data_IF_473708854049
#
_entry.id   IF_473708854049
#
_cell.length_a   1.000
_cell.length_b   1.000
_cell.length_c   1.000
_cell.angle_alpha   90.00
_cell.angle_beta   90.00
_cell.angle_gamma   90.00
#
_symmetry.space_group_name_H-M   'P 1'
#
loop_
_entity.id
_entity.type
_entity.pdbx_description
1 polymer ?
#
# COMPACT_ATOMS: atom_id res chain seq x y z
N UNK A 1 19.32 -21.86 2.02
CA UNK A 1 17.93 -20.99 1.26
C UNK A 1 17.53 -21.63 0.35
N UNK A 2 15.71 -21.88 0.93
CA UNK A 2 14.77 -22.73 0.24
C UNK A 2 13.98 -21.63 -0.73
N UNK A 3 14.34 -20.55 -1.53
CA UNK A 3 14.10 -20.15 -2.32
C UNK A 3 14.67 -20.40 -3.52
N UNK A 4 14.03 -20.44 -4.69
CA UNK A 4 14.67 -20.57 -6.34
C UNK A 4 15.32 -19.45 -6.59
N UNK A 5 16.50 -19.70 -6.92
CA UNK A 5 17.78 -19.04 -7.58
C UNK A 5 17.31 -18.09 -8.62
N UNK A 6 16.42 -18.10 -9.06
CA UNK A 6 16.34 -17.89 -10.73
C UNK A 6 14.71 -18.51 -10.63
N UNK A 7 13.22 -17.34 -11.50
CA UNK A 7 12.53 -17.55 -11.53
C UNK A 7 11.93 -18.66 -12.25
N UNK A 8 11.54 -19.51 -11.70
CA UNK A 8 10.97 -20.81 -12.36
C UNK A 8 9.25 -20.22 -13.19
N UNK A 9 8.73 -19.65 -12.91
CA UNK A 9 7.79 -18.87 -13.87
C UNK A 9 7.83 -17.39 -13.92
N UNK A 10 8.03 -17.15 -15.10
CA UNK A 10 8.18 -15.64 -15.84
C UNK A 10 7.27 -14.84 -15.23
N UNK A 11 7.43 -13.57 -14.85
CA UNK A 11 5.73 -12.34 -14.99
C UNK A 11 5.28 -11.98 -16.16
N UNK A 12 4.49 -12.12 -16.15
CA UNK A 12 3.66 -11.93 -17.43
C UNK A 12 4.18 -10.42 -17.74
N UNK A 13 4.32 -9.62 -19.17
CA UNK A 13 4.61 -8.19 -19.39
C UNK A 13 3.19 -7.10 -19.14
N UNK A 14 2.75 -6.33 -18.40
CA UNK A 14 1.82 -5.63 -17.75
C UNK A 14 0.69 -5.35 -18.69
N UNK A 15 1.41 -5.53 -19.91
CA UNK A 15 0.24 -5.10 -21.22
C UNK A 15 -0.56 -6.29 -21.78
N UNK A 16 0.23 -7.44 -21.30
CA UNK A 16 -0.60 -9.10 -21.53
C UNK A 16 -1.49 -9.20 -20.37
N UNK A 17 -1.39 -8.73 -19.25
CA UNK A 17 -2.59 -8.33 -18.13
C UNK A 17 -4.15 -7.83 -18.64
N UNK A 18 -5.30 -8.26 -18.39
CA UNK A 18 -6.15 -7.99 -18.93
C UNK A 18 -6.34 -6.54 -17.78
N UNK A 19 -7.58 -5.93 -17.89
CA UNK A 19 -7.30 -4.30 -16.86
C UNK A 19 -7.55 -4.24 -15.41
N UNK A 20 -8.38 -5.56 -14.47
CA UNK A 20 -7.85 -5.82 -13.44
C UNK A 20 -7.02 -5.96 -12.78
N UNK A 21 -6.46 -6.97 -13.15
CA UNK A 21 -5.00 -7.87 -13.01
C UNK A 21 -3.85 -6.40 -13.00
N UNK A 22 -3.80 -5.71 -14.53
CA UNK A 22 -3.23 -4.53 -14.64
C UNK A 22 -2.94 -3.36 -13.59
N UNK A 23 -4.21 -3.04 -12.76
CA UNK A 23 -4.99 -2.06 -11.82
C UNK A 23 -3.71 -2.80 -10.38
N UNK A 24 -4.21 -4.40 -9.87
CA UNK A 24 -3.49 -4.31 -9.08
C UNK A 24 -2.14 -4.35 -9.14
N UNK A 25 -1.59 -5.26 -10.53
CA UNK A 25 -0.09 -4.91 -9.97
C UNK A 25 0.20 -3.61 -10.16
N UNK A 26 -0.12 -2.29 -10.48
CA UNK A 26 0.29 -1.05 -10.50
C UNK A 26 0.11 -0.28 -8.74
N UNK A 27 -0.59 -0.98 -8.13
CA UNK A 27 -0.52 -0.91 -6.61
C UNK A 27 0.59 -1.34 -5.58
N UNK A 28 1.47 -1.99 -6.32
CA UNK A 28 2.76 -2.45 -5.45
C UNK A 28 3.17 -3.58 -5.66
N UNK A 29 1.97 -4.53 -5.68
CA UNK A 29 2.09 -6.06 -6.38
C UNK A 29 2.64 -6.53 -7.42
N UNK A 30 3.30 -6.15 -8.34
CA UNK A 30 3.76 -5.93 -9.76
C UNK A 30 3.67 -7.62 -10.06
N UNK A 31 5.30 -8.22 -9.35
CA UNK A 31 5.85 -9.24 -9.93
C UNK A 31 4.66 -10.45 -9.67
N UNK A 32 4.13 -10.10 -8.25
CA UNK A 32 3.40 -11.49 -7.76
C UNK A 32 2.25 -11.71 -8.86
N UNK A 33 1.91 -10.58 -9.28
CA UNK A 33 0.47 -10.29 -9.62
C UNK A 33 0.33 -10.49 -11.39
N UNK A 34 1.46 -10.34 -11.83
CA UNK A 34 2.12 -11.04 -13.15
C UNK A 34 2.07 -12.69 -13.18
N UNK A 35 2.63 -12.95 -12.28
CA UNK A 35 3.14 -14.43 -12.52
C UNK A 35 1.87 -15.25 -11.52
N UNK A 36 0.95 -14.87 -11.06
CA UNK A 36 -0.67 -15.38 -10.76
C UNK A 36 -1.31 -15.37 -11.89
N UNK A 37 -1.10 -14.54 -12.90
CA UNK A 37 -1.55 -14.32 -13.72
C UNK A 37 -1.98 -15.28 -15.12
N UNK A 38 -0.71 -16.28 -15.10
CA UNK A 38 -0.64 -17.34 -15.78
C UNK A 38 -1.78 -18.02 -15.50
N UNK A 39 -2.55 -18.17 -14.50
CA UNK A 39 -4.07 -19.07 -13.94
C UNK A 39 -5.27 -17.60 -13.21
N UNK A 40 -5.64 -16.78 -14.49
CA UNK A 40 -6.50 -16.02 -13.68
C UNK A 40 -7.77 -16.22 -12.92
N UNK A 41 -8.26 -17.46 -12.29
CA UNK A 41 -9.16 -17.84 -11.21
C UNK A 41 -9.09 -17.92 -10.43
N UNK A 42 -7.28 -18.44 -10.04
CA UNK A 42 -6.39 -18.59 -9.09
C UNK A 42 -6.75 -17.24 -8.48
N UNK A 43 -5.75 -16.46 -9.37
CA UNK A 43 -5.16 -15.02 -9.26
C UNK A 43 -6.59 -14.48 -8.65
N UNK A 44 -8.08 -14.33 -9.37
CA UNK A 44 -8.66 -13.53 -8.79
C UNK A 44 -9.40 -14.00 -7.46
N UNK A 45 -9.54 -15.07 -6.92
CA UNK A 45 -9.73 -16.06 -5.56
C UNK A 45 -8.32 -16.03 -4.28
N UNK A 46 -7.43 -15.77 -5.23
CA UNK A 46 -6.25 -15.24 -3.87
C UNK A 46 -6.45 -13.60 -3.80
N UNK A 47 -6.71 -13.02 -4.88
CA UNK A 47 -6.96 -11.26 -4.35
C UNK A 47 -8.10 -11.05 -3.52
N UNK A 48 -9.10 -11.46 -4.17
CA UNK A 48 -10.61 -11.37 -3.12
C UNK A 48 -10.13 -11.90 -1.52
N UNK A 49 -9.34 -12.81 -1.08
CA UNK A 49 -9.10 -12.93 0.27
C UNK A 49 -8.17 -12.51 0.88
N UNK A 50 -6.96 -11.65 0.00
CA UNK A 50 -5.55 -11.07 0.30
C UNK A 50 -6.64 -9.66 0.62
N UNK A 51 -7.14 -9.32 -0.46
CA UNK A 51 -8.14 -8.06 -0.44
C UNK A 51 -8.81 -7.67 1.05
N UNK A 52 -9.59 -8.64 1.25
CA UNK A 52 -10.15 -9.07 2.40
C UNK A 52 -9.19 -8.80 3.82
N UNK A 53 -8.32 -9.50 3.95
CA UNK A 53 -6.97 -9.59 4.96
C UNK A 53 -6.38 -8.30 5.20
N UNK A 54 -6.00 -7.31 4.07
CA UNK A 54 -5.26 -6.46 3.84
C UNK A 54 -6.36 -4.86 4.18
N UNK A 55 -7.88 -5.01 3.78
CA UNK A 55 -8.77 -3.42 3.91
C UNK A 55 -9.54 -3.88 4.40
N UNK A 56 -9.91 -4.99 4.99
CA UNK A 56 -11.64 -5.06 5.19
C UNK A 56 -11.84 -6.17 6.87
N UNK A 57 -10.59 -6.51 7.19
CA UNK A 57 -10.19 -6.96 8.39
C UNK A 57 -10.58 -5.83 9.82
N UNK A 58 -10.66 -6.64 10.64
CA UNK A 58 -10.68 -5.31 12.42
C UNK A 58 -9.23 -5.64 12.90
N UNK A 59 -8.38 -6.28 12.14
CA UNK A 59 -6.87 -6.05 12.67
C UNK A 59 -6.70 -4.66 12.30
N UNK A 60 -5.79 -3.86 13.15
CA UNK A 60 -5.04 -2.10 12.57
C UNK A 60 -3.70 -2.63 11.78
N UNK A 61 -3.97 -2.00 11.43
CA UNK A 61 -2.71 -1.78 9.94
C UNK A 61 -1.10 -2.30 10.95
N UNK A 62 -1.33 -1.50 11.69
CA UNK A 62 0.34 -1.95 12.13
C UNK A 62 0.27 -3.27 12.59
N UNK A 63 -0.49 -3.75 13.27
CA UNK A 63 -0.57 -5.22 14.09
C UNK A 63 -0.76 -5.98 12.56
N UNK A 64 -1.62 -6.27 11.58
CA UNK A 64 -1.64 -6.61 10.83
C UNK A 64 -0.07 -7.05 10.05
N UNK A 65 0.64 -5.88 9.57
CA UNK A 65 1.87 -5.85 8.67
C UNK A 65 3.03 -6.49 9.80
N UNK A 66 2.94 -5.94 10.92
CA UNK A 66 3.85 -6.64 11.53
C UNK A 66 3.69 -8.35 11.52
N UNK A 67 2.54 -8.93 11.87
CA UNK A 67 2.99 -10.04 11.51
C UNK A 67 2.92 -11.45 10.43
N UNK A 68 2.35 -10.16 9.38
CA UNK A 68 3.06 -10.60 7.64
C UNK A 68 4.55 -10.38 7.43
N UNK A 69 5.06 -9.80 7.67
CA UNK A 69 6.61 -9.62 8.40
C UNK A 69 6.94 -10.45 9.12
N UNK A 70 6.83 -10.93 9.54
CA UNK A 70 7.33 -12.40 10.83
C UNK A 70 6.69 -13.44 10.13
N UNK A 71 5.47 -13.60 9.29
CA UNK A 71 5.88 -14.64 8.61
C UNK A 71 6.64 -14.87 7.39
N UNK A 72 7.41 -13.66 6.76
CA UNK A 72 8.16 -13.63 6.24
C UNK A 72 9.18 -14.21 6.30
N UNK A 73 9.82 -13.69 7.63
CA UNK A 73 11.13 -14.00 8.22
C UNK A 73 10.99 -15.03 8.65
N UNK A 74 9.94 -15.87 9.36
CA UNK A 74 9.70 -17.47 9.69
C UNK A 74 9.78 -18.58 8.45
N UNK A 75 9.11 -18.00 6.92
CA UNK A 75 9.54 -18.58 5.77
C UNK A 75 10.65 -18.22 5.09
N UNK A 76 11.72 -17.13 5.30
CA UNK A 76 12.68 -16.96 4.73
C UNK A 76 12.50 -16.27 3.32
N UNK A 77 11.16 -15.54 3.14
CA UNK A 77 10.30 -14.66 1.91
C UNK A 77 10.84 -13.53 1.70
N UNK A 78 11.70 -13.51 0.82
CA UNK A 78 12.63 -12.09 0.69
C UNK A 78 11.91 -10.77 0.15
N UNK A 79 10.58 -11.37 -1.01
CA UNK A 79 9.72 -11.13 -1.82
C UNK A 79 9.02 -10.46 -0.94
N UNK A 80 8.15 -11.47 -0.01
CA UNK A 80 7.11 -10.77 0.79
C UNK A 80 7.26 -10.00 1.81
N UNK A 81 8.38 -9.93 2.46
CA UNK A 81 9.07 -8.75 3.46
C UNK A 81 9.50 -7.78 2.19
N UNK A 82 9.84 -7.39 1.05
CA UNK A 82 10.34 -6.59 0.66
C UNK A 82 8.87 -5.61 0.61
N UNK A 83 7.63 -6.31 -0.25
CA UNK A 83 6.16 -6.13 -0.52
C UNK A 83 5.96 -5.26 0.49
N UNK A 84 6.20 -5.86 2.03
CA UNK A 84 5.11 -5.46 2.78
C UNK A 84 5.99 -4.44 3.76
N UNK A 85 7.16 -4.16 3.86
CA UNK A 85 7.69 -2.98 4.58
C UNK A 85 7.26 -1.61 4.29
N UNK A 86 7.03 -1.14 2.93
CA UNK A 86 6.33 0.29 2.70
C UNK A 86 4.93 0.53 3.10
N UNK A 87 4.05 -1.29 3.29
CA UNK A 87 2.52 -1.00 3.94
C UNK A 87 2.81 -1.15 5.47
N UNK A 88 3.65 -1.81 5.83
CA UNK A 88 4.17 -1.76 7.29
C UNK A 88 4.23 -0.30 7.73
N UNK A 89 4.82 0.38 7.08
CA UNK A 89 5.05 2.14 7.44
C UNK A 89 4.34 2.73 7.47
N UNK A 90 3.44 2.73 6.08
CA UNK A 90 2.14 2.91 6.23
C UNK A 90 1.22 2.90 6.93
N UNK A 91 1.02 1.67 7.76
CA UNK A 91 0.13 1.33 8.54
C UNK A 91 0.70 1.74 10.39
N UNK A 92 1.62 2.62 10.08
CA UNK A 92 1.94 3.26 11.25
C UNK A 92 3.22 2.38 12.17
N UNK A 93 3.79 1.39 11.43
CA UNK A 93 5.28 1.02 11.68
C UNK A 93 6.23 1.55 11.91
N UNK A 94 7.20 1.11 12.60
CA UNK A 94 8.35 2.31 13.06
C UNK A 94 9.67 1.84 12.11
N UNK A 95 10.21 2.04 11.45
CA UNK A 95 11.77 1.36 10.65
C UNK A 95 12.41 0.31 12.00
N UNK A 96 12.51 0.83 13.00
CA UNK A 96 13.05 0.49 14.48
C UNK A 96 12.19 -0.65 15.05
N UNK A 97 11.12 -0.99 15.10
CA UNK A 97 10.16 -1.81 15.05
C UNK A 97 10.25 -3.13 13.74
N UNK A 98 10.36 -2.69 12.82
CA UNK A 98 10.54 -3.85 11.28
C UNK A 98 11.82 -4.05 11.70
N UNK A 99 12.79 -3.21 11.64
CA UNK A 99 14.58 -3.91 12.13
C UNK A 99 14.52 -5.02 13.35
N UNK A 100 13.68 -5.02 14.25
CA UNK A 100 13.35 -5.32 15.60
C UNK A 100 12.93 -7.03 15.39
N UNK A 101 11.69 -6.93 14.41
CA UNK A 101 11.31 -8.29 13.90
C UNK A 101 12.49 -9.23 13.50
N UNK A 102 13.89 -8.97 13.11
CA UNK A 102 15.12 -9.60 13.09
C UNK A 102 15.74 -9.80 14.08
N UNK A 103 15.98 -8.79 15.33
CA UNK A 103 16.82 -9.40 16.15
C UNK A 103 16.08 -10.30 17.88
N UNK A 104 16.64 -11.85 17.88
CA UNK A 104 16.12 -12.61 18.60
C UNK A 104 15.92 -11.90 20.33
N UNK A 105 16.53 -10.71 20.45
CA UNK A 105 16.66 -10.14 21.87
C UNK A 105 16.08 -8.91 21.95
N UNK A 106 14.84 -8.51 20.90
CA UNK A 106 14.03 -7.64 20.64
C UNK A 106 13.08 -8.02 22.23
N UNK A 107 12.54 -6.88 22.76
CA UNK A 107 11.73 -6.77 23.54
C UNK A 107 10.15 -5.85 23.02
N UNK A 108 8.92 -7.12 23.39
CA UNK A 108 7.71 -6.50 22.65
C UNK A 108 7.20 -5.95 23.49
N UNK A 109 5.71 -5.30 23.32
CA UNK A 109 4.97 -4.92 24.42
C UNK A 109 4.10 -6.01 24.27
N UNK A 110 3.33 -6.58 25.11
CA UNK A 110 2.64 -7.90 25.52
C UNK A 110 1.92 -8.65 24.30
N UNK A 111 0.97 -7.53 24.59
CA UNK A 111 -0.24 -7.25 22.84
C UNK A 111 0.67 -7.65 21.54
N UNK A 112 1.92 -7.39 21.35
CA UNK A 112 2.91 -7.82 20.20
C UNK A 112 3.12 -8.87 20.09
N UNK A 113 3.88 -9.19 21.17
CA UNK A 113 4.60 -10.37 21.81
C UNK A 113 3.51 -11.57 21.05
N UNK A 114 2.52 -11.23 21.76
CA UNK A 114 1.57 -12.52 21.70
C UNK A 114 1.11 -12.75 20.12
N UNK A 115 1.03 -11.84 18.65
CA UNK A 115 1.06 -11.78 17.82
C UNK A 115 2.56 -12.58 17.12
N UNK A 116 3.45 -11.90 17.78
CA UNK A 116 4.85 -12.78 16.63
C UNK A 116 4.81 -13.90 17.31
N UNK A 117 4.83 -14.53 18.82
CA UNK A 117 4.71 -15.73 19.43
C UNK A 117 3.50 -16.60 18.55
N UNK A 118 2.61 -16.19 17.87
CA UNK A 118 1.47 -16.65 17.34
C UNK A 118 2.06 -17.21 15.81
N UNK A 119 2.59 -16.28 15.37
CA UNK A 119 3.02 -16.01 14.07
C UNK A 119 4.02 -17.12 14.27
N UNK A 120 5.32 -17.52 14.84
CA UNK A 120 6.57 -18.59 15.65
C UNK A 120 5.78 -19.73 15.49
N UNK A 121 4.45 -19.79 16.65
CA UNK A 121 3.99 -21.28 16.66
C UNK A 121 3.44 -21.79 15.49
N UNK A 122 2.55 -21.03 14.54
CA UNK A 122 1.96 -21.52 13.30
C UNK A 122 2.30 -21.75 12.28
N UNK A 123 3.74 -20.73 12.13
CA UNK A 123 4.99 -21.24 11.21
C UNK A 123 5.40 -22.92 11.92
N UNK A 124 5.92 -22.62 12.96
CA UNK A 124 6.60 -23.87 12.72
C UNK A 124 5.58 -25.20 13.37
N UNK A 125 4.26 -25.28 14.26
CA UNK A 125 3.83 -26.32 14.94
C UNK A 125 2.48 -25.82 14.37
N UNK A 126 2.37 -25.27 13.22
CA UNK A 126 0.58 -25.19 12.99
C UNK A 126 -0.73 -25.04 14.23
N UNK A 127 -0.31 -24.80 15.11
CA UNK A 127 -0.61 -24.80 16.01
C UNK A 127 -0.86 -23.41 16.67
N UNK A 128 -1.24 -22.89 17.80
CA UNK A 128 -1.28 -21.90 18.76
C UNK A 128 -1.22 -22.42 20.32
N UNK A 129 -0.06 -22.09 20.89
CA UNK A 129 -0.36 -23.07 22.22
C UNK A 129 -1.46 -22.20 23.18
N UNK A 130 -2.07 -23.07 24.50
CA UNK A 130 -2.87 -22.47 25.07
C UNK A 130 -2.81 -20.86 25.77
N UNK A 131 -1.04 -21.14 26.34
CA UNK A 131 -0.65 -19.59 26.75
C UNK A 131 -0.98 -18.53 25.75
N UNK A 132 -0.15 -18.88 24.50
CA UNK A 132 -0.16 -18.20 23.48
C UNK A 132 -1.76 -17.00 22.94
N UNK A 133 -2.57 -18.12 23.06
CA UNK A 133 -4.49 -17.83 23.04
C UNK A 133 -4.93 -17.29 23.92
N UNK A 134 -4.40 -17.97 25.57
CA UNK A 134 -5.07 -16.65 26.84
C UNK A 134 -4.39 -15.42 26.77
N UNK A 135 -3.10 -15.24 26.21
CA UNK A 135 -2.46 -13.70 26.03
C UNK A 135 -3.48 -12.74 25.18
N UNK A 136 -3.75 -13.97 23.58
CA UNK A 136 -4.13 -12.96 22.63
C UNK A 136 -5.66 -12.81 22.87
N UNK A 137 -6.32 -13.48 23.64
CA UNK A 137 -7.72 -13.16 23.90
C UNK A 137 -7.58 -12.60 25.14
N UNK A 138 -7.06 -12.32 25.83
CA UNK A 138 -7.39 -11.40 26.67
C UNK A 138 -7.49 -9.65 26.35
N UNK A 139 -6.64 -8.87 24.82
CA UNK A 139 -6.92 -7.93 24.51
C UNK A 139 -7.68 -7.80 22.87
N UNK A 140 -8.43 -9.32 22.54
CA UNK A 140 -8.62 -9.35 21.08
C UNK A 140 -10.01 -10.36 21.25
N UNK A 141 -11.15 -9.93 20.70
CA UNK A 141 -12.35 -10.18 20.43
C UNK A 141 -12.07 -11.51 19.10
N UNK A 142 -13.35 -12.96 19.44
CA UNK A 142 -13.22 -14.05 18.46
C UNK A 142 -12.82 -13.63 17.03
N UNK A 143 -13.34 -12.53 16.00
CA UNK A 143 -13.49 -12.21 15.00
C UNK A 143 -12.17 -11.45 14.69
N UNK A 144 -11.34 -11.01 15.37
CA UNK A 144 -9.58 -10.48 15.05
C UNK A 144 -8.82 -11.90 15.60
N UNK A 145 -9.34 -12.94 16.16
CA UNK A 145 -8.56 -14.26 16.59
C UNK A 145 -8.87 -14.46 15.52
N UNK A 146 -9.58 -15.13 14.70
CA UNK A 146 -9.79 -15.62 13.69
C UNK A 146 -9.10 -14.74 12.54
N UNK A 147 -9.29 -13.78 12.34
CA UNK A 147 -8.68 -13.05 11.32
C UNK A 147 -7.08 -12.78 11.34
N UNK A 148 -6.38 -13.17 12.33
CA UNK A 148 -4.88 -13.48 12.72
C UNK A 148 -4.32 -14.64 12.36
N UNK A 149 -5.61 -15.60 12.60
CA UNK A 149 -4.85 -16.98 12.13
C UNK A 149 -5.06 -16.96 10.50
N UNK A 150 -6.53 -16.77 9.98
CA UNK A 150 -6.25 -17.03 8.41
C UNK A 150 -5.06 -15.86 7.66
N UNK A 151 -4.51 -14.60 8.74
CA UNK A 151 -3.73 -13.85 7.78
C UNK A 151 -2.55 -14.69 7.75
N UNK A 152 -1.88 -15.29 9.02
CA UNK A 152 -0.61 -16.21 8.72
C UNK A 152 -0.89 -17.22 8.34
N UNK A 153 -2.11 -18.21 8.13
CA UNK A 153 -2.01 -19.50 6.88
C UNK A 153 -1.76 -18.89 5.59
N UNK A 154 -2.46 -17.60 5.18
CA UNK A 154 -2.25 -16.81 3.92
C UNK A 154 -1.07 -16.18 3.53
N UNK A 155 -0.53 -15.73 4.25
CA UNK A 155 0.79 -15.05 4.21
C UNK A 155 1.83 -16.30 3.94
N UNK A 156 1.27 -17.34 5.26
CA UNK A 156 2.50 -19.02 4.81
C UNK A 156 2.22 -19.55 3.81
N UNK A 157 1.03 -19.42 3.13
CA UNK A 157 0.92 -19.98 1.62
C UNK A 157 1.43 -19.23 0.53
N UNK A 158 1.38 -18.27 0.79
CA UNK A 158 1.89 -16.77 -0.29
C UNK A 158 3.34 -17.22 -0.15
N UNK A 159 3.96 -16.99 0.72
CA UNK A 159 5.72 -17.42 1.33
C UNK A 159 5.88 -18.79 0.32
N UNK A 160 5.54 -19.68 0.52
CA UNK A 160 5.79 -20.65 -0.18
C UNK A 160 5.48 -21.06 -1.44
N UNK A 161 4.48 -20.39 -1.95
CA UNK A 161 4.26 -19.98 -3.55
C UNK A 161 5.48 -19.15 -3.92
N UNK A 162 5.92 -17.76 -3.21
CA UNK A 162 6.68 -17.01 -3.83
C UNK A 162 7.82 -17.60 -4.13
N UNK A 163 8.51 -18.21 -2.94
CA UNK A 163 10.02 -18.94 -3.00
C UNK A 163 9.82 -20.06 -3.60
N UNK A 164 8.69 -20.82 -4.20
CA UNK A 164 9.08 -21.81 -5.16
C UNK A 164 8.94 -21.33 -6.45
N UNK A 165 7.83 -20.47 -7.04
CA UNK A 165 8.27 -19.98 -8.47
C UNK A 165 9.49 -18.97 -8.66
N UNK A 166 10.04 -18.46 -7.45
CA UNK A 166 11.34 -17.59 -7.61
C UNK A 166 11.00 -16.21 -8.08
N UNK A 167 10.06 -15.83 -7.27
CA UNK A 167 9.71 -14.20 -7.31
C UNK A 167 10.85 -13.45 -6.95
N UNK A 168 11.37 -12.28 -7.53
CA UNK A 168 12.63 -11.41 -7.72
C UNK A 168 12.21 -10.39 -6.85
N UNK A 169 13.02 -10.15 -5.89
CA UNK A 169 12.75 -8.80 -5.17
C UNK A 169 14.02 -7.33 -6.36
N UNK A 170 13.11 -6.53 -6.37
CA UNK A 170 13.52 -5.69 -7.65
C UNK A 170 14.64 -5.15 -6.89
N UNK A 171 15.42 -4.31 -7.65
CA UNK A 171 16.77 -3.14 -6.68
C UNK A 171 15.77 -2.08 -6.01
N UNK A 172 16.83 -2.16 -5.11
CA UNK A 172 16.18 -0.80 -4.12
C UNK A 172 15.11 -1.21 -2.96
N UNK A 173 14.38 -2.49 -3.15
CA UNK A 173 13.53 -2.95 -2.48
C UNK A 173 14.01 -3.26 -0.84
N UNK A 174 13.57 -3.18 0.31
CA UNK A 174 14.27 -3.52 1.92
C UNK A 174 14.40 -5.56 1.54
N UNK A 175 15.48 -5.57 1.92
CA UNK A 175 16.36 -6.27 2.27
C UNK A 175 15.71 -7.04 3.18
N UNK A 176 15.53 -8.52 3.39
CA UNK A 176 14.61 -9.78 4.28
C UNK A 176 15.51 -9.46 5.73
N UNK A 177 14.83 -8.91 6.26
CA UNK A 177 14.86 -8.51 7.76
C UNK A 177 15.71 -7.12 8.11
N UNK A 178 15.24 -5.91 7.41
CA UNK A 178 15.41 -4.86 7.14
C UNK A 178 14.78 -3.45 6.76
N UNK A 179 14.09 -2.65 7.31
CA UNK A 179 13.50 -1.98 6.99
C UNK A 179 13.89 -1.17 5.99
N UNK A 180 14.73 -0.70 5.39
CA UNK A 180 15.66 -0.29 4.08
C UNK A 180 15.83 -1.02 2.98
N UNK A 181 15.87 -0.39 2.14
CA UNK A 181 16.43 -0.65 0.81
C UNK A 181 17.97 -0.81 0.91
N UNK A 182 18.55 -1.71 0.10
CA UNK A 182 19.94 -1.34 -0.49
C UNK A 182 20.51 -0.38 -1.42
N UNK A 183 20.62 0.36 -0.69
CA UNK A 183 20.98 1.54 -2.05
C UNK A 183 21.46 1.29 -3.23
N UNK A 184 20.36 1.64 -4.36
CA UNK A 184 20.70 1.88 -5.93
C UNK A 184 22.13 2.35 -6.06
N UNK A 185 23.22 2.02 -6.04
CA UNK A 185 24.57 2.93 -6.96
C UNK A 185 24.03 2.91 -8.58
N UNK A 186 23.45 3.75 -8.89
CA UNK A 186 23.25 4.36 -10.40
C UNK A 186 23.35 5.61 -10.69
N UNK A 187 22.97 5.91 -11.51
CA UNK A 187 22.68 7.66 -11.63
C UNK A 187 21.21 7.17 -11.54
N UNK A 188 20.67 8.57 -10.12
CA UNK A 188 19.41 8.85 -9.78
C UNK A 188 18.54 9.30 -11.22
N UNK A 189 17.68 8.50 -11.91
CA UNK A 189 16.99 9.13 -12.76
C UNK A 189 16.45 9.68 -12.12
N UNK A 190 16.09 10.91 -11.04
CA UNK A 190 15.30 11.93 -10.36
C UNK A 190 15.03 12.47 -12.20
N UNK A 191 14.04 12.73 -12.43
CA UNK A 191 13.58 13.69 -13.56
C UNK A 191 14.57 15.11 -13.41
N UNK A 192 15.08 16.02 -14.52
CA UNK A 192 15.78 17.52 -13.90
C UNK A 192 13.91 17.80 -13.48
N UNK A 193 14.13 18.70 -12.12
CA UNK A 193 12.78 19.40 -12.03
C UNK A 193 12.46 20.23 -13.11
N UNK A 194 11.00 20.43 -12.82
CA UNK A 194 10.51 21.13 -14.25
C UNK A 194 10.91 22.52 -14.74
N UNK A 195 11.13 22.95 -15.80
CA UNK A 195 11.69 24.41 -15.81
C UNK A 195 10.47 25.06 -15.02
N UNK A 196 11.09 26.42 -14.82
CA UNK A 196 9.80 27.27 -14.44
C UNK A 196 9.03 28.10 -15.31
N UNK A 197 7.80 27.71 -15.40
CA UNK A 197 7.08 27.80 -16.35
C UNK A 197 6.37 29.52 -15.74
N UNK A 198 6.02 30.02 -16.63
CA UNK A 198 5.24 31.37 -16.94
C UNK A 198 4.01 31.63 -15.94
N UNK A 199 3.99 31.90 -15.38
CA UNK A 199 2.52 31.96 -14.91
C UNK A 199 1.56 31.97 -15.20
N UNK A 200 0.48 31.15 -14.94
CA UNK A 200 -0.94 30.77 -15.82
C UNK A 200 -1.88 32.59 -15.78
N UNK A 201 -1.39 33.37 -14.74
CA UNK A 201 -2.40 34.68 -14.89
C UNK A 201 -3.89 34.33 -14.38
N UNK A 202 -4.14 32.86 -13.85
CA UNK A 202 -5.51 32.67 -13.13
C UNK A 202 -5.37 32.36 -11.37
N UNK A 203 -6.22 32.72 -11.14
CA UNK A 203 -6.35 33.43 -9.21
C UNK A 203 -6.92 32.15 -8.42
N UNK A 204 -8.32 31.62 -9.11
CA UNK A 204 -8.71 30.62 -8.57
C UNK A 204 -8.63 29.11 -8.79
N UNK A 205 -9.53 28.14 -8.42
CA UNK A 205 -9.21 26.77 -8.25
C UNK A 205 -9.61 26.17 -9.58
N UNK A 206 -10.11 26.93 -10.81
CA UNK A 206 -10.49 26.05 -11.77
C UNK A 206 -9.54 25.64 -13.01
N UNK A 207 -9.75 24.69 -13.09
CA UNK A 207 -8.09 24.21 -14.43
C UNK A 207 -8.41 22.54 -14.20
N UNK A 208 -6.83 22.58 -14.63
CA UNK A 208 -6.04 21.14 -14.64
C UNK A 208 -4.99 21.69 -13.74
N UNK A 209 -4.54 20.50 -12.72
CA UNK A 209 -3.84 20.58 -11.99
C UNK A 209 -3.19 18.90 -11.86
N UNK A 210 -1.95 18.93 -12.35
CA UNK A 210 -0.57 18.23 -11.42
C UNK A 210 -0.59 18.11 -10.25
N UNK A 211 -1.22 16.91 -9.51
CA UNK A 211 -1.10 16.06 -8.26
C UNK A 211 -0.06 15.58 -7.89
N UNK A 212 0.93 15.89 -7.09
CA UNK A 212 1.72 14.34 -6.37
C UNK A 212 1.13 14.28 -4.57
N UNK A 213 1.01 13.42 -5.12
CA UNK A 213 0.20 12.72 -3.39
C UNK A 213 1.24 12.06 -2.98
N UNK A 214 1.76 11.98 -1.82
CA UNK A 214 2.48 11.81 -1.08
C UNK A 214 2.40 10.86 0.17
N UNK A 215 2.85 9.22 0.18
CA UNK A 215 2.50 8.69 1.32
C UNK A 215 3.75 8.16 1.94
N UNK A 216 4.30 7.77 2.63
CA UNK A 216 5.47 7.01 2.86
C UNK A 216 5.85 5.38 2.60
N UNK A 217 5.33 4.92 1.50
CA UNK A 217 5.00 3.89 0.71
C UNK A 217 5.02 4.80 -0.53
N UNK A 218 5.29 5.32 -0.91
CA UNK A 218 5.89 6.20 -2.29
C UNK A 218 4.96 7.26 -2.50
N UNK A 219 5.40 8.32 -3.35
CA UNK A 219 4.51 8.90 -4.29
C UNK A 219 3.43 8.82 -5.41
N UNK A 220 2.84 9.80 -5.70
CA UNK A 220 2.00 8.92 -6.78
C UNK A 220 1.53 10.62 -7.39
N UNK A 221 1.64 10.52 -9.17
CA UNK A 221 1.32 11.79 -9.61
C UNK A 221 -0.17 11.42 -10.16
N UNK A 222 -0.78 12.33 -9.85
CA UNK A 222 -2.36 12.50 -10.27
C UNK A 222 -2.89 13.74 -11.30
N UNK A 223 -4.04 13.87 -11.95
CA UNK A 223 -4.03 15.10 -12.53
C UNK A 223 -5.93 15.04 -12.16
N UNK A 224 -6.23 16.22 -11.96
CA UNK A 224 -6.85 17.05 -11.30
C UNK A 224 -8.09 18.00 -12.04
N UNK A 225 -8.97 17.77 -11.90
CA UNK A 225 -9.97 18.89 -13.03
C UNK A 225 -10.75 19.37 -11.83
N UNK A 226 -10.96 20.69 -11.83
CA UNK A 226 -11.85 21.72 -10.75
C UNK A 226 -12.75 22.54 -11.72
N UNK A 227 -13.77 22.45 -11.66
CA UNK A 227 -15.15 23.61 -12.23
C UNK A 227 -15.45 23.63 -10.81
N UNK A 228 -15.78 25.61 -10.89
CA UNK A 228 -16.64 25.78 -9.71
C UNK A 228 -17.89 26.76 -10.55
N UNK A 229 -19.25 26.16 -9.68
CA UNK A 229 -19.97 27.17 -9.46
C UNK A 229 -20.90 27.10 -8.50
N UNK A 230 -20.60 29.15 -8.33
CA UNK A 230 -21.00 29.53 -6.99
C UNK A 230 -19.77 29.09 -6.04
N UNK A 231 -20.38 28.65 -5.29
CA UNK A 231 -19.30 27.54 -3.58
C UNK A 231 -19.16 26.20 -4.07
N UNK A 232 -19.81 25.42 -5.18
CA UNK A 232 -19.76 24.75 -5.17
C UNK A 232 -18.33 24.34 -6.41
N UNK A 233 -18.12 23.15 -5.92
CA UNK A 233 -16.98 21.81 -6.78
C UNK A 233 -17.35 21.21 -7.17
N UNK A 234 -17.10 20.81 -8.98
CA UNK A 234 -16.88 19.64 -9.61
C UNK A 234 -16.00 19.52 -9.99
N UNK A 235 -15.94 18.27 -10.56
CA UNK A 235 -14.34 17.51 -11.42
C UNK A 235 -14.34 16.15 -11.22
N UNK A 236 -12.95 15.80 -11.62
CA UNK A 236 -12.29 14.55 -11.78
C UNK A 236 -10.86 14.23 -11.28
N UNK A 237 -10.48 13.27 -10.67
CA UNK A 237 -9.27 12.95 -10.77
C UNK A 237 -9.07 11.83 -11.46
N UNK A 238 -7.71 12.01 -12.45
CA UNK A 238 -7.52 10.82 -13.40
C UNK A 238 -6.36 10.39 -12.48
N UNK A 239 -6.22 8.76 -13.06
CA UNK A 239 -4.94 8.08 -12.46
C UNK A 239 -4.77 7.49 -13.57
N UNK A 240 -3.35 7.99 -14.59
CA UNK A 240 -3.07 7.49 -15.59
C UNK A 240 -2.99 5.97 -15.80
N UNK A 241 -2.18 5.81 -14.17
CA UNK A 241 -1.56 4.39 -13.61
C UNK A 241 -2.97 3.22 -13.64
N UNK A 242 -3.90 3.54 -13.22
CA UNK A 242 -4.82 3.09 -12.70
C UNK A 242 -5.52 2.81 -14.06
N UNK A 243 -5.71 3.65 -15.03
CA UNK A 243 -7.01 3.84 -16.29
C UNK A 243 -8.04 4.41 -15.95
N UNK A 244 -8.44 4.97 -14.73
CA UNK A 244 -9.55 5.16 -13.73
C UNK A 244 -9.32 6.74 -13.95
N UNK A 245 -10.55 7.13 -14.03
CA UNK A 245 -11.48 8.90 -13.44
C UNK A 245 -13.07 8.81 -12.37
N UNK A 246 -12.08 9.35 -11.41
CA UNK A 246 -12.52 9.45 -10.32
C UNK A 246 -13.78 10.86 -10.11
N UNK A 247 -15.17 10.68 -10.22
CA UNK A 247 -15.82 12.12 -10.10
C UNK A 247 -15.61 12.74 -8.69
N UNK A 248 -15.99 13.79 -8.49
CA UNK A 248 -16.01 14.38 -7.22
C UNK A 248 -17.34 13.97 -6.92
N UNK A 249 -17.89 14.12 -5.77
CA UNK A 249 -19.42 13.61 -5.59
C UNK A 249 -19.49 14.51 -4.69
N UNK A 250 -18.85 15.33 -3.69
CA UNK A 250 -18.92 16.89 -3.28
C UNK A 250 -18.06 17.53 -3.09
N UNK A 251 -18.06 18.77 -3.55
CA UNK A 251 -17.30 19.77 -2.75
C UNK A 251 -17.77 21.29 -2.36
N UNK A 252 -16.41 22.18 -2.06
CA UNK A 252 -17.29 23.71 -1.59
C UNK A 252 -15.99 24.23 -1.77
N UNK A 253 -15.79 25.47 -1.78
CA UNK A 253 -14.87 26.43 -2.42
C UNK A 253 -15.30 27.75 -1.37
N UNK A 254 -14.27 27.81 -0.48
CA UNK A 254 -14.06 29.29 0.23
C UNK A 254 -13.17 30.26 -0.25
N UNK A 255 -13.62 31.03 -1.21
CA UNK A 255 -12.18 31.84 -1.53
C UNK A 255 -11.09 31.03 -2.25
N UNK A 256 -9.71 30.87 -1.85
CA UNK A 256 -8.80 29.66 -2.16
C UNK A 256 -8.95 28.80 -1.70
N UNK A 257 -9.58 28.69 -0.58
CA UNK A 257 -9.48 26.90 0.08
C UNK A 257 -10.81 25.99 -0.38
N UNK A 258 -10.29 24.77 0.08
CA UNK A 258 -11.58 23.95 -1.03
C UNK A 258 -11.40 22.72 -0.29
N UNK A 259 -12.61 22.05 -0.45
CA UNK A 259 -12.86 21.10 0.41
C UNK A 259 -13.76 20.02 -0.62
N UNK A 260 -13.47 18.95 -0.99
CA UNK A 260 -14.08 17.63 -1.51
C UNK A 260 -13.68 16.32 -1.18
N UNK A 261 -14.68 15.59 -1.55
CA UNK A 261 -14.75 14.21 -1.59
C UNK A 261 -14.99 13.61 -2.62
N UNK A 262 -14.41 12.03 -3.14
CA UNK A 262 -14.20 11.61 -4.11
C UNK A 262 -14.06 9.76 -3.66
N UNK A 263 -15.46 9.41 -4.15
CA UNK A 263 -15.59 7.55 -4.04
C UNK A 263 -14.58 6.74 -4.89
N UNK A 264 -13.39 6.18 -4.90
CA UNK A 264 -13.01 5.33 -5.79
C UNK A 264 -13.69 3.94 -5.59
N UNK A 265 -13.78 3.74 -6.88
CA UNK A 265 -14.59 2.09 -7.16
C UNK A 265 -13.65 0.64 -7.18
N UNK A 266 -12.70 1.44 -7.94
CA UNK A 266 -11.73 0.50 -8.76
C UNK A 266 -10.23 0.77 -8.61
N UNK A 267 -9.16 -0.48 -8.03
CA UNK A 267 -9.41 -1.78 -7.83
C UNK A 267 -9.86 -2.38 -6.68
N UNK A 268 -10.22 -1.54 -6.00
CA UNK A 268 -10.51 -1.54 -4.46
C UNK A 268 -11.73 -0.52 -3.98
N UNK A 269 -12.49 -0.47 -3.62
CA UNK A 269 -13.44 0.82 -3.27
C UNK A 269 -13.18 1.24 -2.07
N UNK A 270 -13.24 2.85 -1.86
CA UNK A 270 -12.70 3.65 -0.93
C UNK A 270 -13.24 5.08 -0.83
N UNK A 271 -13.18 6.24 0.24
CA UNK A 271 -13.29 7.11 -0.02
C UNK A 271 -12.37 7.69 0.49
N UNK A 272 -12.24 9.27 -0.13
CA UNK A 272 -11.20 10.27 -0.17
C UNK A 272 -11.64 11.50 0.32
N UNK A 273 -11.16 12.30 1.15
CA UNK A 273 -11.35 13.72 1.40
C UNK A 273 -10.33 14.56 1.12
N UNK A 274 -10.28 15.29 0.49
CA UNK A 274 -9.16 16.65 0.00
C UNK A 274 -9.58 17.73 0.51
N UNK A 275 -8.62 18.75 1.23
CA UNK A 275 -8.78 19.37 1.61
C UNK A 275 -7.40 20.39 1.30
N UNK A 276 -7.53 21.70 0.40
CA UNK A 276 -6.52 22.00 0.59
C UNK A 276 -6.74 23.57 0.04
N UNK A 277 -5.69 24.09 -0.51
CA UNK A 277 -5.56 25.92 -0.75
C UNK A 277 -4.83 26.23 -2.18
N UNK A 278 -5.40 26.96 -3.03
CA UNK A 278 -4.67 27.46 -4.16
C UNK A 278 -4.06 28.87 -3.91
N UNK A 279 -2.66 28.73 -4.21
CA UNK A 279 -2.40 29.98 -4.36
C UNK A 279 -1.27 30.40 -6.38
N UNK A 280 -2.02 30.54 -6.81
CA UNK A 280 -1.96 31.26 -8.16
C UNK A 280 -2.04 29.76 -9.08
N UNK A 281 -0.36 29.26 -9.63
CA UNK A 281 -0.25 28.38 -9.91
C UNK A 281 0.21 26.66 -8.91
N UNK A 282 -0.18 27.30 -7.67
CA UNK A 282 0.67 26.14 -6.86
C UNK A 282 -0.77 25.87 -5.65
N UNK A 283 -1.18 24.78 -5.59
CA UNK A 283 -1.96 23.73 -5.13
C UNK A 283 -1.58 23.02 -3.81
N UNK A 284 -1.54 23.35 -2.57
CA UNK A 284 -1.16 22.32 -1.46
C UNK A 284 -2.46 21.91 -0.72
N UNK A 285 -2.39 20.74 0.38
CA UNK A 285 -3.14 20.19 1.19
C UNK A 285 -2.96 18.92 1.49
N UNK A 286 -3.87 18.20 2.19
CA UNK A 286 -4.14 17.03 2.43
C UNK A 286 -4.79 15.75 1.96
N UNK A 287 -5.01 15.02 2.14
CA UNK A 287 -6.05 13.62 1.37
C UNK A 287 -6.01 12.48 2.90
N UNK A 288 -6.96 12.45 2.82
CA UNK A 288 -7.69 11.72 3.64
C UNK A 288 -8.17 10.65 3.08
N UNK A 289 -7.79 9.10 3.59
CA UNK A 289 -8.40 7.85 2.93
C UNK A 289 -8.61 7.54 3.95
N UNK A 290 -10.03 6.61 4.16
CA UNK A 290 -10.87 5.98 5.02
C UNK A 290 -9.86 4.77 5.38
N UNK A 291 -9.77 4.62 6.48
CA UNK A 291 -8.98 3.55 6.64
C UNK A 291 -7.23 3.46 6.92
N UNK A 292 -6.37 4.58 6.16
CA UNK A 292 -5.37 5.05 5.97
C UNK A 292 -4.96 5.80 6.44
N UNK A 293 -5.13 6.43 6.80
CA UNK A 293 -5.11 8.30 7.32
C UNK A 293 -4.83 9.32 6.84
N UNK A 294 -4.29 10.31 6.79
CA UNK A 294 -4.35 11.90 6.46
C UNK A 294 -2.81 12.12 5.73
N UNK A 295 -2.59 12.38 4.43
CA UNK A 295 -1.25 12.46 3.69
C UNK A 295 -1.06 13.61 3.09
N UNK A 296 -0.10 14.25 3.03
CA UNK A 296 0.00 15.77 1.96
C UNK A 296 -0.01 15.43 0.71
N UNK A 297 -0.68 16.54 0.06
CA UNK A 297 -0.32 16.69 -1.59
C UNK A 297 0.49 17.84 -1.51
N UNK A 298 0.85 18.22 -3.26
CA UNK A 298 1.22 19.41 -2.94
C UNK A 298 1.13 18.95 -5.08
N UNK A 299 0.97 20.25 -5.46
CA UNK A 299 0.37 20.44 -6.63
C UNK A 299 0.67 21.59 -8.07
N UNK A 300 0.63 21.38 -8.90
CA UNK A 300 0.98 22.61 -10.24
C UNK A 300 -0.17 22.69 -11.15
N UNK A 301 -0.56 24.05 -11.65
CA UNK A 301 -1.32 24.04 -12.44
C UNK A 301 -1.08 23.03 -13.82
N UNK A 302 -1.87 22.88 -14.57
CA UNK A 302 -1.66 21.88 -15.70
C UNK A 302 -2.26 23.40 -16.48
N UNK A 303 -1.60 24.08 -17.18
CA UNK A 303 -1.86 25.26 -17.38
C UNK A 303 -1.61 25.15 -19.43
#
# INVERSE_FOLDING_TARGET
>A
MPHAASPRILPLALDDLDKEHRQLARIGADTVIQVLAHHPALMDASSQLGGFLLGKGKLDARTRELAILRVALRCEAPYEWANHVPAALGGGATPAEIDALSDPTASWPPADDAVLRAVDEVCQDAFVSDHTWADLSATRDDPELLELLFLIGYYRMMAGFLNSVGVEVKAGQPALGRSAGTPVTGPADSPPPPAPRAASGKTGPDGTWNITFTHPAGSKDLLLTLETTGEAITGSIVDDQLEITVPITTGTVEGTHLTFTAGVTEPFPFDLTVEGTTNGDVFTGSVTVAGSGTFPFSGARAG
#
